data_IF_011808573453
#
_entry.id   IF_011808573453
#
_cell.length_a   1.000
_cell.length_b   1.000
_cell.length_c   1.000
_cell.angle_alpha   90.00
_cell.angle_beta   90.00
_cell.angle_gamma   90.00
#
_symmetry.space_group_name_H-M   'P 1'
#
loop_
_entity.id
_entity.type
_entity.pdbx_description
1 polymer ?
#
# COMPACT_ATOMS: atom_id res chain seq x y z
N UNK A 1 -19.68 2.79 19.87
CA UNK A 1 -19.27 2.39 18.64
C UNK A 1 -17.66 2.40 18.71
N UNK A 2 -17.07 1.19 18.56
CA UNK A 2 -16.06 0.58 18.55
C UNK A 2 -15.12 1.26 17.46
N UNK A 3 -14.38 2.05 17.42
CA UNK A 3 -13.70 2.66 16.84
C UNK A 3 -12.99 1.21 16.43
N UNK A 4 -12.31 0.66 15.48
CA UNK A 4 -11.46 0.04 14.51
C UNK A 4 -9.77 0.04 14.97
N UNK A 5 -9.09 -0.20 15.78
CA UNK A 5 -8.24 0.09 16.08
C UNK A 5 -7.03 0.00 15.65
N UNK A 6 -6.11 0.80 14.80
CA UNK A 6 -5.52 0.67 13.96
C UNK A 6 -4.75 -0.45 13.46
N UNK A 7 -4.41 -1.48 14.76
CA UNK A 7 -4.09 -2.65 14.75
C UNK A 7 -4.95 -3.69 14.27
N UNK A 8 -5.72 -3.17 13.59
CA UNK A 8 -6.61 -4.74 13.25
C UNK A 8 -6.28 -4.52 11.72
N UNK A 9 -5.77 -3.63 10.91
CA UNK A 9 -5.47 -3.36 9.52
C UNK A 9 -4.16 -4.57 9.42
N UNK A 10 -4.65 -5.84 9.38
CA UNK A 10 -3.38 -6.65 8.69
C UNK A 10 -3.79 -7.56 7.44
N UNK A 11 -2.86 -7.38 6.84
CA UNK A 11 -3.21 -7.88 5.24
C UNK A 11 -3.16 -9.52 5.42
N UNK A 12 -4.68 -10.44 5.39
CA UNK A 12 -4.56 -11.43 5.82
C UNK A 12 -3.48 -12.10 5.14
N UNK A 13 -3.07 -13.68 5.52
CA UNK A 13 -1.74 -14.29 4.99
C UNK A 13 -1.76 -14.60 4.05
N UNK A 14 -3.41 -14.98 3.46
CA UNK A 14 -3.82 -15.42 2.41
C UNK A 14 -3.39 -14.32 0.93
N UNK A 15 -3.52 -13.05 1.64
CA UNK A 15 -3.84 -12.05 0.26
C UNK A 15 -2.35 -11.59 -0.03
N UNK A 16 -1.54 -11.75 0.30
CA UNK A 16 0.01 -10.79 1.00
C UNK A 16 0.93 -11.04 -0.21
N UNK A 17 0.49 -12.09 -1.28
CA UNK A 17 0.96 -12.06 -2.18
C UNK A 17 0.56 -11.47 -3.64
N UNK A 18 -1.02 -11.09 -3.52
CA UNK A 18 -1.37 -10.35 -4.77
C UNK A 18 -1.48 -8.81 -4.03
N UNK A 19 -1.56 -8.60 -2.64
CA UNK A 19 -0.85 -7.17 -2.31
C UNK A 19 0.32 -6.98 -2.67
N UNK A 20 1.41 -7.78 -2.44
CA UNK A 20 2.88 -7.26 -2.68
C UNK A 20 2.87 -7.12 -4.57
N UNK A 21 2.45 -8.25 -5.41
CA UNK A 21 2.15 -7.99 -6.93
C UNK A 21 1.22 -6.94 -7.45
N UNK A 22 0.88 -6.26 -6.77
CA UNK A 22 -0.47 -5.08 -6.80
C UNK A 22 0.72 -3.60 -6.27
N UNK A 23 1.12 -3.60 -5.44
CA UNK A 23 2.31 -2.44 -5.32
C UNK A 23 3.45 -2.30 -6.13
N UNK A 24 4.18 -3.58 -6.28
CA UNK A 24 5.14 -3.31 -7.18
C UNK A 24 4.65 -3.23 -9.04
N UNK A 25 3.41 -3.03 -8.88
CA UNK A 25 2.70 -2.82 -9.99
C UNK A 25 1.90 -1.32 -10.39
N UNK A 26 2.19 -0.70 -9.15
CA UNK A 26 1.63 0.45 -8.93
C UNK A 26 2.60 1.57 -9.65
N UNK A 27 1.89 2.72 -10.83
CA UNK A 27 2.80 3.40 -11.09
C UNK A 27 3.74 5.05 -10.65
N UNK A 28 2.73 4.66 -9.49
CA UNK A 28 1.97 6.14 -8.72
C UNK A 28 2.27 5.79 -7.36
N UNK A 29 2.38 7.25 -6.37
CA UNK A 29 1.62 7.03 -5.16
C UNK A 29 0.62 6.93 -4.72
N UNK A 30 -0.19 7.33 -5.15
CA UNK A 30 -2.04 7.35 -5.24
C UNK A 30 -2.70 5.99 -5.55
N UNK A 31 -1.78 5.41 -6.70
CA UNK A 31 -2.36 3.79 -6.41
C UNK A 31 -1.69 2.61 -5.58
N UNK A 32 -0.62 3.32 -4.42
CA UNK A 32 -0.22 2.56 -3.79
C UNK A 32 -1.18 2.65 -2.06
N UNK A 33 -1.28 4.15 -1.87
CA UNK A 33 -2.33 4.42 -1.34
C UNK A 33 -4.09 3.63 -1.04
N UNK A 34 -4.13 3.53 -2.48
CA UNK A 34 -5.05 3.04 -3.18
C UNK A 34 -5.79 1.46 -2.99
N UNK A 35 -4.50 0.67 -3.09
CA UNK A 35 -3.99 -0.58 -2.71
C UNK A 35 -4.05 -0.48 -1.18
N UNK A 36 -3.52 0.47 -0.48
CA UNK A 36 -3.07 -0.17 0.87
C UNK A 36 -4.84 0.37 1.34
N UNK A 37 -5.58 1.15 1.04
CA UNK A 37 -6.78 1.12 1.31
C UNK A 37 -7.59 -0.51 1.30
N UNK A 38 -7.62 -1.10 -0.36
CA UNK A 38 -8.19 -2.27 -0.72
C UNK A 38 -8.02 -3.24 -0.08
N UNK A 39 -6.77 -2.92 0.55
CA UNK A 39 -6.02 -4.32 1.93
C UNK A 39 -6.38 -4.02 3.02
N UNK A 40 -7.10 -3.31 3.28
CA UNK A 40 -7.38 -2.57 4.75
C UNK A 40 -6.19 -2.89 5.24
N UNK A 41 -4.89 -2.11 4.84
CA UNK A 41 -4.03 -1.92 5.63
C UNK A 41 -3.61 -0.42 5.86
N UNK A 42 -2.87 -0.34 6.32
CA UNK A 42 -1.99 1.29 6.74
C UNK A 42 -0.85 1.64 5.94
N UNK A 43 -0.31 2.84 5.91
CA UNK A 43 1.14 2.95 5.37
C UNK A 43 1.98 2.73 6.34
N UNK A 44 2.18 2.83 7.48
CA UNK A 44 2.69 2.41 8.62
C UNK A 44 2.82 1.36 8.99
N UNK A 45 2.21 0.62 8.95
CA UNK A 45 1.83 -1.56 8.74
C UNK A 45 2.91 -1.82 7.52
N UNK A 46 2.33 -1.01 6.15
CA UNK A 46 3.09 -1.59 5.19
C UNK A 46 4.70 -1.12 5.01
N UNK A 47 5.01 0.12 5.65
CA UNK A 47 6.81 0.41 6.19
C UNK A 47 6.88 -0.24 6.97
N UNK A 48 6.44 -0.58 7.66
CA UNK A 48 7.27 -2.04 8.95
C UNK A 48 7.48 -3.22 8.84
N UNK A 49 6.42 -3.68 7.90
CA UNK A 49 6.36 -4.81 7.25
C UNK A 49 6.95 -4.90 6.14
N UNK A 50 6.86 -4.22 5.29
CA UNK A 50 7.51 -4.41 3.83
C UNK A 50 8.83 -3.12 3.54
N UNK A 51 9.73 -3.05 4.25
CA UNK A 51 10.37 -2.12 3.74
C UNK A 51 11.07 -1.69 2.94
N UNK A 52 11.27 -3.32 2.34
CA UNK A 52 11.98 -2.56 0.32
C UNK A 52 10.94 -2.47 -0.33
N UNK A 53 9.79 -2.29 -0.33
CA UNK A 53 8.42 -2.17 -1.00
C UNK A 53 8.31 -0.82 -0.97
N UNK A 54 8.39 -0.36 0.20
CA UNK A 54 8.06 0.96 0.73
C UNK A 54 8.76 2.29 0.09
N UNK A 55 10.37 1.54 -0.17
CA UNK A 55 11.78 2.35 -0.73
C UNK A 55 11.73 2.56 -2.27
N UNK A 56 10.68 1.38 -2.76
CA UNK A 56 10.48 1.32 -4.37
C UNK A 56 9.65 2.26 -4.47
N UNK A 57 8.47 2.36 -3.69
CA UNK A 57 7.49 3.96 -3.74
C UNK A 57 8.00 4.94 -3.30
N UNK A 58 8.89 5.14 -2.71
CA UNK A 58 9.15 6.52 -2.50
C UNK A 58 9.77 7.09 -3.47
N UNK A 59 10.43 6.31 -4.52
CA UNK A 59 10.83 6.94 -5.81
C UNK A 59 9.49 7.10 -6.84
N UNK A 60 8.89 6.67 -6.54
CA UNK A 60 7.49 6.49 -7.47
C UNK A 60 7.02 8.14 -7.80
N UNK A 61 6.23 8.54 -8.82
CA UNK A 61 5.92 10.08 -8.77
C UNK A 61 4.44 10.39 -7.97
N UNK A 62 4.30 10.84 -7.62
CA UNK A 62 2.97 11.40 -6.49
C UNK A 62 1.95 10.80 -7.54
N UNK A 63 1.56 11.47 -8.79
CA UNK A 63 0.71 11.57 -9.95
C UNK A 63 1.15 11.09 -11.16
N UNK A 64 0.29 10.07 -11.84
CA UNK A 64 0.77 9.56 -13.23
C UNK A 64 1.09 10.72 -13.85
N UNK A 65 2.32 10.71 -15.08
CA UNK A 65 2.24 12.14 -15.77
C UNK A 65 0.83 12.38 -16.49
N UNK A 66 0.55 13.85 -16.43
CA UNK A 66 -0.80 14.58 -16.27
C UNK A 66 -0.57 14.05 -18.35
N UNK A 67 -1.17 13.07 -19.20
CA UNK A 67 -0.81 12.88 -20.66
C UNK A 67 -2.08 14.31 -21.12
N UNK A 68 -1.03 15.21 -21.60
CA UNK A 68 -2.14 16.34 -22.11
C UNK A 68 -2.00 15.79 -23.23
#
# INVERSE_FOLDING_TARGET
MDEPSDDDYMVSSRDRSAFMSAIMMAENKAEVVSILQLFETTEKYFIDNFPDLAKAVTDLPDSPPASE
#
